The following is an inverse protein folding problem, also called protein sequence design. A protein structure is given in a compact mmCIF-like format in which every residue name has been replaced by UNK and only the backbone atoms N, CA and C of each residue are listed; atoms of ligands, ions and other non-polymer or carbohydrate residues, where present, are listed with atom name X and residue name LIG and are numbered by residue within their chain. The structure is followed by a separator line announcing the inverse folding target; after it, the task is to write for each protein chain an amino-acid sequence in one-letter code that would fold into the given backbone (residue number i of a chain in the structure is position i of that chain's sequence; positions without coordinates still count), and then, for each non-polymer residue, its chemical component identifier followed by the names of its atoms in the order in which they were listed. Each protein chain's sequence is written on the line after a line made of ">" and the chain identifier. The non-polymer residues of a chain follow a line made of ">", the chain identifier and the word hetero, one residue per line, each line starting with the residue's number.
data_IF_382328258130
#
_entry.id   IF_382328258130
#
_cell.length_a   1.000
_cell.length_b   1.000
_cell.length_c   1.000
_cell.angle_alpha   90.00
_cell.angle_beta   90.00
_cell.angle_gamma   90.00
#
_symmetry.space_group_name_H-M   'P 1'
#
loop_
_entity.id
_entity.type
_entity.pdbx_description
1 polymer ?
#
# COMPACT_ATOMS: atom_id res chain seq x y z
N UNK A 1 22.33 -43.88 -27.53
CA UNK A 1 21.20 -43.12 -28.43
C UNK A 1 19.83 -42.41 -27.84
N UNK A 2 19.62 -41.71 -27.35
CA UNK A 2 18.15 -41.16 -27.72
C UNK A 2 18.16 -39.48 -27.34
N UNK A 3 18.10 -39.02 -28.05
CA UNK A 3 17.70 -37.02 -27.84
C UNK A 3 16.23 -37.36 -28.14
N UNK A 4 15.42 -36.69 -27.57
CA UNK A 4 14.42 -36.11 -27.29
C UNK A 4 14.27 -34.46 -26.71
N UNK A 5 14.50 -33.80 -27.65
CA UNK A 5 13.98 -32.24 -27.24
C UNK A 5 12.25 -31.93 -27.14
N UNK A 6 11.96 -31.08 -26.29
CA UNK A 6 11.01 -30.25 -26.38
C UNK A 6 10.93 -28.79 -25.74
N UNK A 7 10.69 -27.95 -26.76
CA UNK A 7 10.63 -26.53 -26.53
C UNK A 7 9.85 -26.46 -25.30
N UNK A 8 9.96 -25.40 -24.31
CA UNK A 8 8.91 -24.94 -23.71
C UNK A 8 8.82 -22.96 -24.44
N UNK A 9 7.91 -23.07 -25.20
CA UNK A 9 6.88 -21.65 -25.40
C UNK A 9 7.14 -20.50 -23.95
N UNK A 10 7.91 -19.70 -23.83
CA UNK A 10 7.39 -18.51 -23.34
C UNK A 10 6.15 -17.78 -24.00
N UNK A 11 5.00 -18.04 -23.54
CA UNK A 11 4.04 -17.22 -23.22
C UNK A 11 4.42 -15.55 -22.77
N UNK A 12 4.42 -14.95 -23.92
CA UNK A 12 4.63 -13.40 -23.62
C UNK A 12 3.01 -13.06 -23.70
N UNK A 13 2.26 -12.45 -23.16
CA UNK A 13 1.21 -11.85 -23.37
C UNK A 13 1.02 -11.24 -21.97
N UNK A 14 0.65 -9.95 -21.65
CA UNK A 14 0.19 -8.78 -21.20
C UNK A 14 0.81 -7.39 -21.73
N UNK A 15 1.02 -7.10 -22.85
CA UNK A 15 1.36 -5.75 -23.26
C UNK A 15 0.71 -5.07 -24.39
N UNK A 16 -0.64 -4.68 -23.76
CA UNK A 16 -1.25 -3.73 -24.80
C UNK A 16 -2.81 -3.56 -24.31
N UNK A 17 -2.73 -2.00 -23.55
CA UNK A 17 -3.96 -1.65 -24.34
C UNK A 17 -4.14 -0.21 -23.61
N UNK A 18 -3.25 0.93 -24.99
CA UNK A 18 -3.45 2.77 -25.12
C UNK A 18 -2.72 2.83 -26.32
N UNK A 19 -3.79 2.79 -27.49
CA UNK A 19 -4.22 3.89 -28.21
C UNK A 19 -5.31 3.75 -29.73
N UNK A 20 -6.52 4.24 -28.97
CA UNK A 20 -7.51 4.32 -30.56
C UNK A 20 -7.48 5.94 -29.72
N UNK A 21 -7.95 7.09 -30.81
CA UNK A 21 -7.87 7.11 -32.23
C UNK A 21 -8.36 9.07 -32.54
N UNK A 22 -8.59 9.67 -33.53
CA UNK A 22 -7.32 9.94 -34.46
C UNK A 22 -7.93 11.29 -34.88
N UNK A 23 -6.66 11.58 -36.06
CA UNK A 23 -7.39 13.17 -36.87
C UNK A 23 -6.38 14.57 -36.65
N UNK A 24 -5.45 14.36 -37.52
CA UNK A 24 -4.45 15.63 -37.94
C UNK A 24 -5.80 16.80 -38.74
N UNK A 25 -5.53 17.65 -38.46
CA UNK A 25 -5.32 18.95 -39.77
C UNK A 25 -5.03 20.15 -39.15
N UNK A 26 -4.02 20.93 -39.68
CA UNK A 26 -3.67 22.22 -39.69
C UNK A 26 -4.05 22.68 -40.66
N UNK A 27 -5.05 24.23 -40.88
CA UNK A 27 -3.86 25.54 -41.53
C UNK A 27 -4.24 26.80 -40.96
N UNK A 28 -3.84 27.57 -40.81
CA UNK A 28 -3.52 29.23 -41.28
C UNK A 28 -4.62 30.59 -40.63
N UNK A 29 -4.18 31.53 -40.02
CA UNK A 29 -4.32 32.52 -40.23
C UNK A 29 -5.93 33.68 -39.67
N UNK A 30 -5.39 34.59 -38.79
CA UNK A 30 -5.78 36.29 -39.01
C UNK A 30 -6.96 36.43 -37.63
N UNK A 31 -6.02 37.47 -37.04
CA UNK A 31 -6.77 38.78 -36.59
C UNK A 31 -8.51 38.83 -36.44
N UNK A 32 -8.72 39.23 -35.02
CA UNK A 32 -9.03 40.59 -34.89
C UNK A 32 -10.14 41.01 -33.78
N UNK A 33 -10.73 42.16 -32.79
CA UNK A 33 -11.56 42.51 -32.32
C UNK A 33 -12.03 41.98 -31.02
N UNK A 34 -11.22 42.99 -30.07
CA UNK A 34 -12.32 43.31 -28.33
C UNK A 34 -13.29 43.24 -28.34
N UNK A 35 -14.07 43.80 -27.57
CA UNK A 35 -13.67 44.38 -26.05
C UNK A 35 -14.37 43.65 -24.66
N UNK A 36 -13.82 43.90 -23.47
CA UNK A 36 -13.79 44.75 -22.59
C UNK A 36 -15.20 43.85 -21.26
N UNK A 37 -14.83 43.41 -20.03
CA UNK A 37 -15.39 43.37 -18.92
C UNK A 37 -14.76 42.90 -17.75
N UNK A 38 -14.87 43.91 -17.03
CA UNK A 38 -14.85 43.71 -15.23
C UNK A 38 -13.48 42.82 -14.78
N UNK A 39 -12.46 43.64 -14.37
CA UNK A 39 -11.83 43.38 -12.98
C UNK A 39 -12.77 42.99 -11.91
N UNK A 40 -13.09 41.97 -11.29
CA UNK A 40 -13.26 41.46 -10.12
C UNK A 40 -12.16 40.75 -9.65
N UNK A 41 -11.74 41.53 -8.81
CA UNK A 41 -10.76 41.13 -7.73
C UNK A 41 -11.30 40.18 -6.86
N UNK A 42 -10.91 38.68 -6.72
CA UNK A 42 -11.26 37.88 -6.26
C UNK A 42 -10.26 36.80 -5.91
N UNK A 43 -9.99 37.62 -4.55
CA UNK A 43 -8.61 36.92 -3.54
C UNK A 43 -8.45 35.43 -4.01
N UNK A 44 -7.43 35.21 -4.85
CA UNK A 44 -7.25 33.63 -4.90
C UNK A 44 -6.35 33.54 -3.90
N UNK A 45 -6.90 33.34 -2.82
CA UNK A 45 -6.01 32.30 -1.70
C UNK A 45 -4.91 32.15 -2.33
N UNK A 46 -3.50 32.27 -2.82
CA UNK A 46 -2.32 31.49 -2.87
C UNK A 46 -2.19 31.10 -1.45
N UNK A 47 -2.71 29.47 -1.41
CA UNK A 47 -2.47 28.75 -0.76
C UNK A 47 -1.27 27.98 -1.45
N UNK A 48 -0.47 28.90 -0.96
CA UNK A 48 1.43 28.08 -1.20
C UNK A 48 1.40 27.05 -0.22
N UNK A 49 0.71 26.02 -0.33
CA UNK A 49 1.13 24.56 0.32
C UNK A 49 2.52 24.57 -0.23
N UNK A 50 3.50 25.13 0.35
CA UNK A 50 5.17 24.48 0.38
C UNK A 50 4.28 23.26 0.85
N UNK A 51 3.90 22.20 0.11
CA UNK A 51 3.72 20.48 0.63
C UNK A 51 5.49 20.22 0.51
N UNK A 52 5.88 20.45 1.64
CA UNK A 52 7.15 19.78 1.84
C UNK A 52 6.72 18.13 1.86
N UNK A 53 7.56 17.17 0.78
CA UNK A 53 7.06 16.16 0.55
C UNK A 53 7.67 15.23 1.94
N UNK A 54 7.02 15.28 3.02
CA UNK A 54 6.80 15.25 3.95
C UNK A 54 7.17 13.38 3.96
N UNK A 55 8.59 13.04 3.77
CA UNK A 55 9.33 11.52 3.86
C UNK A 55 8.63 11.16 5.51
N UNK A 56 8.32 9.81 5.43
CA UNK A 56 7.99 9.28 6.62
C UNK A 56 9.03 9.19 7.30
N UNK A 57 8.89 9.18 8.75
CA UNK A 57 9.33 9.25 10.27
C UNK A 57 9.84 7.87 10.37
N UNK A 58 10.67 7.38 10.68
CA UNK A 58 10.88 5.75 11.33
C UNK A 58 11.26 5.57 12.68
N UNK A 59 10.28 5.31 13.09
CA UNK A 59 9.84 5.29 14.46
C UNK A 59 11.16 4.61 14.88
N UNK A 60 11.80 4.46 16.28
CA UNK A 60 12.87 4.15 17.15
C UNK A 60 11.85 2.58 17.67
N UNK A 61 13.19 2.29 17.30
CA UNK A 61 13.24 0.60 17.73
C UNK A 61 12.30 0.18 18.88
N UNK A 62 12.34 0.86 20.10
CA UNK A 62 11.22 0.24 21.07
C UNK A 62 10.30 1.38 20.73
N UNK A 63 9.97 2.45 20.31
CA UNK A 63 8.30 2.25 19.65
C UNK A 63 7.92 1.87 18.69
N UNK A 64 8.97 0.98 17.55
CA UNK A 64 8.14 0.06 16.89
C UNK A 64 7.96 -0.84 17.42
N UNK A 65 8.90 -1.75 18.13
CA UNK A 65 7.93 -2.84 18.89
C UNK A 65 6.75 -2.78 20.10
N UNK A 66 6.67 -1.56 20.60
CA UNK A 66 6.01 -1.47 21.58
C UNK A 66 4.26 -0.98 20.86
N UNK A 67 4.16 -0.36 19.08
CA UNK A 67 2.95 -0.66 18.46
C UNK A 67 2.71 -1.70 18.09
N UNK A 68 3.67 -2.64 17.42
CA UNK A 68 3.34 -3.63 16.92
C UNK A 68 2.98 -4.66 18.33
N UNK A 69 3.47 -4.60 19.18
CA UNK A 69 2.47 -5.33 19.97
C UNK A 69 1.03 -4.91 20.86
N UNK A 70 1.20 -3.41 20.50
CA UNK A 70 -0.16 -3.11 20.72
C UNK A 70 -0.97 -3.69 19.94
N UNK A 71 -0.53 -3.02 18.15
CA UNK A 71 -1.37 -4.10 17.33
C UNK A 71 -1.77 -5.15 17.36
N UNK A 72 -0.91 -6.27 17.51
CA UNK A 72 -0.93 -7.67 17.64
C UNK A 72 -1.79 -8.10 19.04
N UNK A 73 -1.89 -7.36 20.17
CA UNK A 73 -2.73 -7.76 21.09
C UNK A 73 -4.04 -7.41 20.66
N UNK A 74 -4.38 -6.25 20.31
CA UNK A 74 -5.56 -5.57 19.62
C UNK A 74 -6.14 -5.93 18.61
N UNK A 75 -5.35 -6.46 17.67
CA UNK A 75 -6.30 -7.16 16.28
C UNK A 75 -6.03 -8.57 15.69
N UNK A 76 -5.14 -9.34 16.52
CA UNK A 76 -4.45 -10.55 15.94
C UNK A 76 -4.77 -11.84 16.83
N UNK A 77 -5.46 -12.77 16.33
CA UNK A 77 -5.68 -13.97 17.11
C UNK A 77 -4.61 -14.84 17.81
N UNK A 78 -3.93 -14.35 18.49
CA UNK A 78 -2.57 -15.26 18.54
C UNK A 78 -2.42 -16.63 18.78
N UNK A 79 -3.87 -17.00 18.74
CA UNK A 79 -4.49 -18.47 19.36
C UNK A 79 -4.42 -19.41 18.67
N UNK A 80 -4.79 -18.77 17.42
CA UNK A 80 -5.23 -19.36 16.16
C UNK A 80 -3.93 -20.39 15.87
N UNK A 81 -4.42 -21.62 14.61
CA UNK A 81 -3.48 -22.38 14.53
C UNK A 81 -2.34 -21.81 13.42
N UNK A 82 -2.76 -20.91 12.72
CA UNK A 82 -2.06 -20.80 11.86
C UNK A 82 -1.14 -19.68 12.75
N UNK A 83 -1.12 -18.88 13.36
CA UNK A 83 -0.17 -17.61 14.22
C UNK A 83 1.00 -18.84 14.84
N UNK A 84 0.76 -19.78 15.53
CA UNK A 84 0.91 -20.72 16.26
C UNK A 84 2.17 -21.61 15.49
N UNK A 85 1.93 -21.59 14.26
CA UNK A 85 2.65 -22.43 12.95
C UNK A 85 3.74 -21.78 12.14
N UNK A 86 3.01 -20.68 11.69
CA UNK A 86 3.93 -20.05 10.64
C UNK A 86 4.54 -18.68 11.34
N UNK A 87 3.83 -18.15 12.27
CA UNK A 87 4.10 -16.69 12.81
C UNK A 87 4.97 -16.56 14.07
N UNK A 88 4.18 -17.14 15.14
CA UNK A 88 5.07 -17.28 16.68
C UNK A 88 6.67 -17.70 16.51
N UNK A 89 7.10 -18.33 15.60
CA UNK A 89 8.17 -18.99 15.46
C UNK A 89 9.49 -18.56 14.54
N UNK A 90 10.33 -18.00 14.07
CA UNK A 90 11.36 -17.58 13.28
C UNK A 90 11.96 -18.76 12.60
N UNK A 91 12.22 -19.03 11.19
CA UNK A 91 13.21 -19.58 10.52
C UNK A 91 13.88 -19.31 9.64
N UNK A 92 14.91 -20.07 9.93
CA UNK A 92 16.22 -19.74 8.89
C UNK A 92 15.75 -19.73 7.09
N UNK A 93 16.33 -18.23 7.06
CA UNK A 93 15.97 -18.03 5.37
C UNK A 93 17.63 -17.04 4.87
N UNK A 94 17.70 -17.32 3.55
CA UNK A 94 19.08 -16.38 3.21
C UNK A 94 19.13 -14.99 3.67
N UNK A 95 18.37 -14.21 3.63
CA UNK A 95 18.30 -12.66 4.43
C UNK A 95 18.12 -12.79 5.91
N UNK A 96 18.23 -14.00 6.58
CA UNK A 96 18.19 -14.15 7.90
C UNK A 96 16.72 -14.59 9.19
N UNK A 97 16.72 -14.11 9.98
CA UNK A 97 15.17 -14.89 10.54
C UNK A 97 14.81 -14.36 10.72
N UNK A 98 13.11 -14.80 10.08
CA UNK A 98 11.62 -14.37 9.62
C UNK A 98 10.94 -15.32 10.18
N UNK A 99 9.57 -14.69 9.91
CA UNK A 99 8.83 -15.43 10.09
C UNK A 99 7.98 -15.80 8.61
N UNK A 100 7.04 -17.20 8.54
CA UNK A 100 6.26 -17.88 7.16
C UNK A 100 5.55 -16.93 6.98
N UNK A 101 4.39 -16.75 7.85
CA UNK A 101 2.89 -16.50 7.48
C UNK A 101 2.58 -15.28 7.43
N UNK A 102 1.70 -14.67 7.11
CA UNK A 102 0.80 -13.28 7.05
C UNK A 102 0.22 -13.21 8.17
N UNK A 103 0.17 -11.82 9.18
CA UNK A 103 -0.37 -11.20 10.40
C UNK A 103 -2.14 -11.41 9.96
N UNK A 104 -2.18 -10.57 8.43
CA UNK A 104 -3.85 -10.77 8.30
C UNK A 104 -4.14 -12.16 8.08
N UNK A 105 -4.09 -13.15 7.97
CA UNK A 105 -4.22 -14.55 7.83
C UNK A 105 -4.93 -14.88 9.64
N UNK A 106 -4.62 -14.05 10.75
CA UNK A 106 -4.55 -14.05 11.65
C UNK A 106 -5.77 -13.19 12.63
N UNK A 107 -6.67 -12.16 11.62
CA UNK A 107 -7.07 -11.14 12.40
C UNK A 107 -8.30 -11.56 12.62
N UNK A 108 -8.34 -10.66 14.02
CA UNK A 108 -10.16 -10.66 14.40
C UNK A 108 -10.92 -9.90 14.02
N UNK A 109 -12.36 -11.23 13.51
CA UNK A 109 -13.55 -10.41 13.20
C UNK A 109 -13.44 -9.27 11.79
N UNK A 110 -12.21 -9.76 10.46
CA UNK A 110 -11.92 -9.11 9.78
C UNK A 110 -13.35 -8.72 8.62
N UNK A 111 -13.25 -7.66 8.27
CA UNK A 111 -14.11 -7.05 6.99
C UNK A 111 -13.51 -6.56 5.80
N UNK A 112 -14.33 -7.16 4.62
CA UNK A 112 -13.85 -7.36 3.68
C UNK A 112 -13.86 -5.54 3.39
N UNK A 113 -12.74 -4.77 2.79
CA UNK A 113 -13.30 -3.78 2.02
C UNK A 113 -12.61 -3.54 0.92
N UNK A 114 -13.30 -2.51 -0.06
CA UNK A 114 -12.40 -2.17 -1.37
C UNK A 114 -11.24 -0.96 -1.08
N UNK A 115 -10.13 -1.21 -2.19
CA UNK A 115 -8.87 -0.48 -2.35
C UNK A 115 -9.90 0.67 -2.30
N UNK A 116 -10.85 1.49 -3.05
CA UNK A 116 -11.07 3.18 -2.97
C UNK A 116 -11.52 3.45 -1.17
N UNK A 117 -11.97 2.32 -0.50
CA UNK A 117 -12.78 2.34 0.95
C UNK A 117 -11.47 2.50 1.76
N UNK A 118 -10.35 1.57 1.48
CA UNK A 118 -8.99 1.96 2.19
C UNK A 118 -8.49 3.55 1.85
N UNK A 119 -8.28 4.13 0.47
CA UNK A 119 -7.69 5.12 0.07
C UNK A 119 -8.49 6.41 0.91
N UNK A 120 -9.83 5.99 0.96
CA UNK A 120 -11.40 7.01 1.38
C UNK A 120 -11.03 7.73 2.46
N UNK A 121 -10.78 6.28 3.59
CA UNK A 121 -10.46 6.42 5.05
C UNK A 121 -9.44 6.53 5.38
N UNK A 122 -8.31 6.36 5.03
CA UNK A 122 -6.88 6.75 5.35
C UNK A 122 -7.18 8.33 5.17
N UNK A 123 -7.25 8.87 4.10
CA UNK A 123 -7.30 10.46 4.24
C UNK A 123 -8.27 11.05 5.27
N UNK A 124 -8.54 10.51 5.85
CA UNK A 124 -9.77 11.38 7.35
C UNK A 124 -8.78 11.45 8.39
N UNK A 125 -7.33 11.03 8.13
CA UNK A 125 -6.59 10.97 9.62
C UNK A 125 -5.59 11.82 9.45
N UNK A 126 -4.87 12.86 10.14
CA UNK A 126 -4.01 13.54 9.98
C UNK A 126 -2.64 12.82 9.89
N UNK A 127 -2.50 12.06 10.90
CA UNK A 127 -1.32 10.89 10.68
C UNK A 127 -1.86 9.37 10.60
N UNK A 128 -0.85 8.58 10.11
CA UNK A 128 -0.80 6.90 10.20
C UNK A 128 0.34 6.57 10.53
N UNK A 129 0.29 4.99 11.19
CA UNK A 129 1.34 4.02 11.37
C UNK A 129 0.79 2.67 10.52
N UNK A 130 2.58 2.85 9.87
CA UNK A 130 2.42 1.42 8.83
C UNK A 130 3.69 0.38 9.20
N UNK A 131 2.98 -0.66 9.04
CA UNK A 131 3.97 -1.76 9.30
C UNK A 131 3.83 -2.62 7.54
N UNK A 132 5.26 -3.53 7.53
CA UNK A 132 4.89 -4.59 6.87
C UNK A 132 5.13 -6.29 8.04
N UNK A 133 5.03 -7.38 7.38
CA UNK A 133 5.20 -8.66 7.81
C UNK A 133 6.81 -8.29 7.62
N UNK A 134 7.36 -9.31 8.20
CA UNK A 134 8.60 -9.76 8.26
C UNK A 134 9.09 -10.89 7.57
N UNK A 135 8.69 -11.02 5.86
CA UNK A 135 9.34 -12.00 5.31
C UNK A 135 10.77 -11.91 4.60
N UNK A 136 10.93 -12.79 4.54
CA UNK A 136 12.04 -13.34 3.91
C UNK A 136 11.96 -12.76 2.13
N UNK A 137 13.19 -12.10 1.40
CA UNK A 137 13.19 -12.40 -0.04
C UNK A 137 13.11 -13.68 -0.65
N UNK A 138 13.27 -15.21 -0.33
CA UNK A 138 12.95 -15.98 -0.24
C UNK A 138 11.87 -16.62 -0.23
N UNK A 139 10.94 -15.71 0.17
CA UNK A 139 9.28 -16.11 0.27
C UNK A 139 8.54 -15.29 -0.82
N UNK A 140 9.00 -13.90 -1.03
CA UNK A 140 8.28 -12.77 -1.66
C UNK A 140 9.29 -12.47 -3.25
N UNK A 141 9.35 -13.26 -3.50
CA UNK A 141 10.19 -13.24 -5.30
C UNK A 141 9.86 -11.76 -6.19
N UNK A 142 10.59 -11.12 -6.72
CA UNK A 142 10.10 -9.62 -7.11
C UNK A 142 9.40 -9.13 -6.57
N UNK A 143 9.06 -8.91 -5.22
CA UNK A 143 7.97 -7.94 -4.66
C UNK A 143 9.10 -7.21 -3.74
N UNK A 144 8.35 -5.91 -3.29
CA UNK A 144 9.09 -5.00 -2.60
C UNK A 144 8.98 -5.32 -1.26
N UNK A 145 10.55 -5.67 -0.69
CA UNK A 145 10.35 -5.51 0.98
C UNK A 145 10.27 -4.33 1.64
N UNK A 146 9.87 -4.46 2.74
CA UNK A 146 9.90 -3.21 3.26
C UNK A 146 11.23 -2.25 3.75
N UNK A 147 10.94 -0.61 3.17
CA UNK A 147 12.44 -0.26 2.72
C UNK A 147 13.22 0.21 3.68
N UNK A 148 12.77 0.15 4.99
CA UNK A 148 13.33 0.46 6.29
C UNK A 148 13.37 -0.76 6.94
N UNK A 149 14.16 -0.58 8.44
CA UNK A 149 14.69 -1.66 9.60
C UNK A 149 13.42 -2.25 9.40
N UNK A 150 14.45 -3.58 9.49
CA UNK A 150 13.17 -4.81 9.98
C UNK A 150 12.22 -4.41 11.28
N UNK A 151 11.27 -4.92 10.99
CA UNK A 151 10.08 -4.52 12.09
C UNK A 151 9.62 -3.26 12.67
N UNK A 152 10.67 -2.59 11.94
CA UNK A 152 10.28 -1.22 12.29
C UNK A 152 9.13 -0.59 11.89
N UNK A 153 7.91 0.52 12.40
CA UNK A 153 6.88 1.06 12.21
C UNK A 153 7.52 2.55 11.66
N UNK A 154 6.47 3.14 10.58
CA UNK A 154 7.07 4.42 9.82
C UNK A 154 5.21 4.92 10.16
N UNK A 155 5.82 6.36 10.73
CA UNK A 155 4.66 7.47 10.73
C UNK A 155 4.62 8.14 9.15
N UNK A 156 3.59 8.27 8.47
CA UNK A 156 3.13 8.97 7.19
C UNK A 156 1.90 9.97 7.70
N UNK A 157 1.77 10.96 7.04
CA UNK A 157 1.32 11.54 6.66
C UNK A 157 0.15 10.86 5.27
N UNK A 158 -0.83 10.87 5.27
CA UNK A 158 -1.98 9.59 4.68
C UNK A 158 -1.67 10.32 3.38
N UNK A 159 -1.33 11.44 2.41
CA UNK A 159 -0.99 11.69 1.28
C UNK A 159 0.38 10.81 1.02
N UNK A 160 1.38 11.24 1.38
CA UNK A 160 2.96 10.53 1.44
C UNK A 160 2.60 9.06 1.55
N UNK A 161 1.60 8.32 2.03
CA UNK A 161 1.66 7.00 2.15
C UNK A 161 1.04 6.36 0.93
N UNK A 162 -0.10 7.18 0.34
CA UNK A 162 -0.70 6.87 -0.61
C UNK A 162 0.17 7.22 -2.06
N UNK A 163 0.90 7.84 -2.31
CA UNK A 163 2.15 8.09 -3.28
C UNK A 163 3.38 7.24 -3.17
N UNK A 164 3.31 6.14 -1.78
CA UNK A 164 4.30 5.36 -1.51
C UNK A 164 3.71 3.96 -1.88
N UNK A 165 2.70 3.72 -2.15
CA UNK A 165 2.11 2.69 -1.73
C UNK A 165 2.82 1.58 -3.10
N UNK A 166 3.21 1.81 -4.34
CA UNK A 166 3.81 1.25 -5.43
C UNK A 166 5.50 0.71 -5.07
N UNK A 167 5.72 1.25 -4.31
CA UNK A 167 7.03 0.99 -3.36
C UNK A 167 7.04 0.46 -1.98
N UNK A 168 5.75 -0.15 -1.53
CA UNK A 168 5.75 -0.82 -0.08
C UNK A 168 5.43 -1.91 -1.15
N UNK A 169 5.94 -2.88 0.43
CA UNK A 169 5.42 -4.25 0.03
C UNK A 169 4.21 -4.83 -0.15
N UNK A 170 3.52 -5.63 -0.95
CA UNK A 170 2.27 -6.29 -1.38
C UNK A 170 1.67 -6.60 -0.11
N UNK A 171 2.36 -6.54 1.40
CA UNK A 171 1.18 -6.53 2.85
C UNK A 171 1.82 -5.55 3.43
N UNK A 172 0.63 -4.36 3.58
CA UNK A 172 1.04 -3.64 4.87
C UNK A 172 -0.28 -3.58 5.65
N UNK A 173 0.35 -3.27 7.22
CA UNK A 173 -0.86 -2.99 7.80
C UNK A 173 -0.55 -1.22 8.35
N UNK A 174 -2.09 -0.44 8.68
CA UNK A 174 -2.09 0.77 8.62
C UNK A 174 -2.78 1.00 9.51
N UNK A 175 -2.83 1.71 10.82
CA UNK A 175 -3.72 1.88 11.34
C UNK A 175 -3.18 3.53 12.20
N UNK A 176 -3.68 3.89 13.50
CA UNK A 176 -3.29 5.26 14.20
C UNK A 176 -2.73 4.95 15.84
N UNK A 177 -2.52 6.04 16.42
CA UNK A 177 -2.29 6.08 17.49
C UNK A 177 -3.06 5.29 18.59
N UNK A 178 -4.39 5.40 18.44
CA UNK A 178 -4.96 4.54 19.51
C UNK A 178 -5.12 2.78 19.42
N UNK A 179 -4.63 2.37 18.26
CA UNK A 179 -4.92 0.97 17.86
C UNK A 179 -6.23 0.48 18.13
N UNK A 180 -6.93 1.42 17.31
CA UNK A 180 -8.83 1.05 17.82
C UNK A 180 -9.32 0.58 16.20
N UNK A 181 -8.12 0.73 15.40
CA UNK A 181 -9.28 0.24 14.03
C UNK A 181 -7.41 -0.09 13.45
N UNK A 182 -7.84 -0.77 12.33
CA UNK A 182 -6.73 -1.26 11.09
C UNK A 182 -7.17 -1.02 10.04
N UNK A 183 -6.66 -0.97 8.71
CA UNK A 183 -6.49 -1.52 7.41
C UNK A 183 -5.71 -1.84 6.90
N UNK A 184 -5.68 -3.32 6.30
CA UNK A 184 -4.72 -3.95 5.52
C UNK A 184 -4.87 -4.53 4.76
N UNK A 185 -3.85 -3.61 3.29
CA UNK A 185 -3.81 -4.21 1.95
C UNK A 185 -2.97 -5.41 1.93
N UNK A 186 -3.51 -6.72 1.04
CA UNK A 186 -3.27 -7.45 1.14
C UNK A 186 -2.56 -7.99 -0.13
N UNK A 187 -1.55 -8.74 -0.17
CA UNK A 187 -0.89 -9.17 -1.70
C UNK A 187 -2.29 -10.39 -2.75
N UNK A 188 -3.19 -10.73 -1.67
CA UNK A 188 -4.26 -11.06 -2.52
C UNK A 188 -5.06 -10.34 -3.42
N UNK A 189 -5.61 -11.18 -4.23
CA UNK A 189 -7.01 -10.80 -5.72
C UNK A 189 -8.14 -11.57 -6.07
N UNK A 190 -9.10 -11.02 -5.94
CA UNK A 190 -10.88 -11.84 -5.94
C UNK A 190 -10.69 -11.56 -7.50
N UNK A 191 -9.97 -12.00 -7.94
CA UNK A 191 -9.63 -11.95 -9.34
C UNK A 191 -9.79 -10.95 -10.19
N UNK A 192 -10.68 -9.34 -9.76
CA UNK A 192 -10.68 -8.37 -10.25
C UNK A 192 -10.11 -7.27 -9.50
N UNK A 193 -10.09 -7.52 -7.97
CA UNK A 193 -9.59 -6.24 -7.64
C UNK A 193 -8.49 -6.87 -6.13
N UNK A 194 -7.36 -6.22 -6.16
CA UNK A 194 -6.53 -6.27 -4.55
C UNK A 194 -7.61 -6.63 -3.48
N UNK A 195 -7.73 -7.01 -2.44
CA UNK A 195 -8.24 -7.79 -1.58
C UNK A 195 -7.38 -6.80 -0.76
N UNK A 196 -8.20 -6.13 0.36
CA UNK A 196 -8.18 -4.85 2.03
C UNK A 196 -8.62 -5.74 2.95
N UNK A 197 -8.70 -5.85 3.78
CA UNK A 197 -9.18 -5.77 5.07
C UNK A 197 -9.24 -4.39 6.09
N UNK A 198 -10.21 -4.78 7.44
CA UNK A 198 -10.68 -3.71 8.08
C UNK A 198 -10.81 -4.61 9.30
N UNK A 199 -10.32 -4.14 10.41
CA UNK A 199 -11.07 -4.49 11.53
C UNK A 199 -11.39 -2.95 12.66
N UNK A 200 -12.37 -2.95 12.97
CA UNK A 200 -12.43 -1.61 13.95
C UNK A 200 -13.21 -0.49 13.48
N UNK A 201 -13.62 -0.51 12.08
CA UNK A 201 -14.20 0.30 11.65
C UNK A 201 -15.50 0.14 10.96
N UNK A 202 -16.62 1.00 11.43
CA UNK A 202 -17.69 0.73 11.26
C UNK A 202 -17.44 1.30 9.21
N UNK A 203 -18.10 0.06 8.58
CA UNK A 203 -18.78 0.32 7.26
C UNK A 203 -19.59 0.51 7.32
N UNK A 204 -19.84 1.77 7.43
CA UNK A 204 -21.32 2.35 6.34
C UNK A 204 -20.94 3.00 5.22
#
# INVERSE_FOLDING_TARGET
>A
METANTNLDLNLRDSKLLAESPGGWSPIHTNSHSPGLRDCNRSAIKLSATRMDLEPEILATDESALLRQAYVDAFVDTKCDHYAKYIRAERTFSDGKRYEGYIWDCLRQPKRVTFKRFTDTIVRFDQVFVFADDHSRDRVIGSPLWPYAALSVARFHPDTLLKCLPQLPEDIYVFDSSVSWTLILTHEHDRKRRICCSVGLDVT
#
